data_IF_836834863386
#
_entry.id   IF_836834863386
#
_cell.length_a   1.000
_cell.length_b   1.000
_cell.length_c   1.000
_cell.angle_alpha   90.00
_cell.angle_beta   90.00
_cell.angle_gamma   90.00
#
_symmetry.space_group_name_H-M   'P 1'
#
loop_
_entity.id
_entity.type
_entity.pdbx_description
1 polymer ?
2 water ?
#
# COMPACT_ATOMS: atom_id res chain seq x y z
N UNK A 4 15.50 -11.20 -7.19
CA UNK A 4 14.64 -11.01 -6.03
C UNK A 4 13.65 -9.87 -6.22
N UNK A 5 13.21 -9.28 -5.12
CA UNK A 5 12.23 -8.20 -5.17
C UNK A 5 12.90 -6.84 -5.29
N UNK A 6 12.14 -5.86 -5.75
CA UNK A 6 12.61 -4.49 -5.84
C UNK A 6 11.66 -3.59 -5.06
N UNK A 7 12.15 -2.40 -4.70
CA UNK A 7 11.37 -1.45 -3.92
C UNK A 7 11.10 -0.20 -4.75
N UNK A 8 9.83 0.19 -4.81
CA UNK A 8 9.41 1.34 -5.60
C UNK A 8 8.58 2.29 -4.75
N UNK A 9 8.73 3.58 -5.00
CA UNK A 9 7.86 4.58 -4.40
C UNK A 9 6.70 4.86 -5.35
N UNK A 10 5.51 5.00 -4.79
CA UNK A 10 4.33 5.33 -5.56
C UNK A 10 3.66 6.53 -4.91
N UNK A 11 3.29 7.52 -5.71
CA UNK A 11 2.56 8.68 -5.22
C UNK A 11 1.26 8.81 -6.00
N UNK A 12 0.15 9.00 -5.30
CA UNK A 12 -1.15 9.07 -5.93
C UNK A 12 -1.92 10.28 -5.45
N UNK A 13 -2.64 10.92 -6.36
CA UNK A 13 -3.50 12.04 -5.99
C UNK A 13 -4.89 11.82 -6.54
N UNK A 14 -5.89 12.32 -5.83
CA UNK A 14 -7.23 12.38 -6.38
C UNK A 14 -7.38 13.63 -7.24
N UNK A 21 -12.02 6.56 -4.53
CA UNK A 21 -11.02 5.88 -3.72
C UNK A 21 -9.78 5.59 -4.55
N UNK A 22 -8.78 4.99 -3.92
CA UNK A 22 -7.55 4.66 -4.63
C UNK A 22 -7.61 3.31 -5.36
N UNK A 23 -8.71 2.58 -5.17
CA UNK A 23 -8.93 1.35 -5.91
C UNK A 23 -8.05 0.18 -5.50
N UNK A 24 -7.83 0.01 -4.21
CA UNK A 24 -7.14 -1.18 -3.73
C UNK A 24 -7.51 -1.48 -2.29
N UNK A 25 -7.28 -2.72 -1.89
CA UNK A 25 -7.49 -3.12 -0.51
C UNK A 25 -6.25 -3.82 0.02
N UNK A 26 -6.14 -3.89 1.34
CA UNK A 26 -4.97 -4.46 1.98
C UNK A 26 -5.31 -5.62 2.89
N UNK A 27 -4.33 -6.50 3.07
CA UNK A 27 -4.40 -7.55 4.06
C UNK A 27 -3.18 -7.41 4.96
N UNK A 28 -3.28 -7.95 6.16
CA UNK A 28 -2.24 -7.77 7.15
C UNK A 28 -1.86 -9.11 7.76
N UNK A 29 -0.60 -9.25 8.15
CA UNK A 29 -0.14 -10.46 8.80
C UNK A 29 1.01 -10.10 9.72
N UNK A 30 1.02 -10.75 10.88
CA UNK A 30 2.06 -10.59 11.87
C UNK A 30 2.46 -11.99 12.28
N UNK A 31 3.15 -12.69 11.39
CA UNK A 31 3.68 -14.00 11.73
C UNK A 31 5.17 -14.04 12.10
N UNK A 32 5.94 -13.05 11.65
CA UNK A 32 7.39 -13.10 11.83
C UNK A 32 7.97 -12.07 12.80
N UNK A 33 7.11 -11.39 13.56
CA UNK A 33 7.58 -10.41 14.53
C UNK A 33 7.43 -8.97 14.07
N UNK A 34 7.06 -8.79 12.81
CA UNK A 34 6.79 -7.47 12.26
C UNK A 34 5.44 -7.52 11.57
N UNK A 35 4.60 -6.51 11.78
CA UNK A 35 3.35 -6.45 11.03
C UNK A 35 3.66 -6.08 9.59
N UNK A 36 3.11 -6.86 8.66
CA UNK A 36 3.28 -6.60 7.24
C UNK A 36 1.94 -6.35 6.59
N UNK A 37 1.95 -5.52 5.56
CA UNK A 37 0.76 -5.23 4.77
C UNK A 37 0.98 -5.68 3.33
N UNK A 38 -0.03 -6.30 2.74
CA UNK A 38 0.03 -6.72 1.34
C UNK A 38 -1.19 -6.22 0.60
N UNK A 39 -1.02 -6.00 -0.69
CA UNK A 39 -2.13 -5.61 -1.54
C UNK A 39 -3.00 -6.83 -1.82
N UNK A 40 -4.24 -6.75 -1.33
CA UNK A 40 -5.24 -7.80 -1.39
C UNK A 40 -5.85 -7.87 -2.79
N UNK A 41 -6.12 -6.71 -3.36
CA UNK A 41 -6.67 -6.61 -4.71
C UNK A 41 -6.54 -5.18 -5.22
N UNK A 42 -6.54 -5.04 -6.55
CA UNK A 42 -6.53 -3.72 -7.17
C UNK A 42 -7.58 -3.66 -8.27
N UNK A 43 -8.19 -2.48 -8.42
CA UNK A 43 -9.11 -2.23 -9.52
C UNK A 43 -8.32 -1.80 -10.75
N UNK A 44 -8.57 -2.46 -11.88
CA UNK A 44 -7.81 -2.22 -13.10
C UNK A 44 -7.85 -0.76 -13.55
N UNK A 45 -8.99 -0.11 -13.37
CA UNK A 45 -9.15 1.27 -13.81
C UNK A 45 -8.87 2.26 -12.69
N UNK A 46 -8.46 1.75 -11.53
CA UNK A 46 -8.27 2.58 -10.36
C UNK A 46 -6.96 3.33 -10.32
N UNK A 47 -6.89 4.33 -9.45
CA UNK A 47 -5.73 5.20 -9.37
C UNK A 47 -4.45 4.45 -9.02
N UNK A 48 -4.52 3.53 -8.07
CA UNK A 48 -3.32 2.84 -7.62
C UNK A 48 -2.75 1.95 -8.72
N UNK A 49 -3.62 1.21 -9.40
CA UNK A 49 -3.17 0.34 -10.48
C UNK A 49 -2.52 1.17 -11.59
N UNK A 50 -3.10 2.34 -11.86
CA UNK A 50 -2.56 3.22 -12.90
C UNK A 50 -1.14 3.66 -12.56
N UNK A 51 -0.84 3.77 -11.27
CA UNK A 51 0.50 4.13 -10.82
C UNK A 51 1.40 2.91 -10.63
N UNK A 52 0.88 1.74 -10.97
CA UNK A 52 1.69 0.53 -11.01
C UNK A 52 1.57 -0.40 -9.81
N UNK A 53 0.67 -0.11 -8.87
CA UNK A 53 0.48 -1.00 -7.73
C UNK A 53 -0.12 -2.32 -8.22
N UNK A 54 0.38 -3.44 -7.69
CA UNK A 54 -0.08 -4.76 -8.13
C UNK A 54 -0.56 -5.62 -6.97
N UNK A 55 -1.53 -6.49 -7.26
CA UNK A 55 -1.92 -7.53 -6.32
C UNK A 55 -0.68 -8.30 -5.87
N UNK A 56 -0.58 -8.57 -4.57
CA UNK A 56 0.56 -9.30 -4.05
C UNK A 56 1.77 -8.46 -3.70
N UNK A 57 1.75 -7.16 -4.02
CA UNK A 57 2.82 -6.28 -3.58
C UNK A 57 2.80 -6.20 -2.06
N UNK A 58 3.98 -6.05 -1.46
CA UNK A 58 4.04 -5.73 -0.04
C UNK A 58 4.11 -4.22 0.14
N UNK A 59 3.29 -3.69 1.04
CA UNK A 59 3.36 -2.28 1.38
C UNK A 59 4.31 -2.11 2.55
N UNK A 60 5.48 -1.53 2.28
CA UNK A 60 6.48 -1.31 3.33
C UNK A 60 6.18 -0.08 4.16
N UNK A 61 5.70 0.97 3.50
CA UNK A 61 5.42 2.24 4.16
C UNK A 61 4.21 2.89 3.51
N UNK A 62 3.46 3.64 4.31
CA UNK A 62 2.42 4.52 3.80
C UNK A 62 2.72 5.91 4.34
N UNK A 63 2.76 6.88 3.44
CA UNK A 63 3.12 8.24 3.83
C UNK A 63 4.40 8.28 4.66
N UNK A 64 5.37 7.45 4.27
CA UNK A 64 6.68 7.40 4.90
C UNK A 64 6.68 6.85 6.32
N UNK A 65 5.60 6.17 6.71
CA UNK A 65 5.56 5.46 7.99
C UNK A 65 5.58 3.96 7.74
N UNK A 66 6.40 3.25 8.50
CA UNK A 66 6.49 1.80 8.40
C UNK A 66 5.13 1.14 8.63
N UNK A 67 4.85 0.08 7.89
CA UNK A 67 3.64 -0.70 8.12
C UNK A 67 3.50 -1.12 9.59
N UNK A 68 4.63 -1.42 10.23
CA UNK A 68 4.63 -1.85 11.62
C UNK A 68 4.35 -0.70 12.59
N UNK A 69 4.34 0.53 12.08
CA UNK A 69 4.10 1.73 12.88
C UNK A 69 2.78 2.42 12.48
N UNK A 70 1.87 1.63 11.92
CA UNK A 70 0.53 2.09 11.58
C UNK A 70 -0.49 1.27 12.34
N UNK A 71 -1.55 1.90 12.82
CA UNK A 71 -2.70 1.15 13.31
C UNK A 71 -3.84 1.20 12.29
N UNK A 72 -4.93 0.52 12.58
CA UNK A 72 -6.04 0.42 11.63
C UNK A 72 -6.67 1.78 11.32
N UNK A 73 -6.80 2.62 12.34
CA UNK A 73 -7.39 3.94 12.13
C UNK A 73 -6.53 4.79 11.19
N UNK A 74 -5.22 4.72 11.37
CA UNK A 74 -4.30 5.45 10.51
C UNK A 74 -4.39 4.99 9.06
N UNK A 75 -4.43 3.68 8.87
CA UNK A 75 -4.58 3.10 7.54
C UNK A 75 -5.82 3.66 6.85
N UNK A 76 -6.95 3.62 7.55
CA UNK A 76 -8.21 4.06 6.97
C UNK A 76 -8.19 5.55 6.69
N UNK A 77 -7.63 6.33 7.62
CA UNK A 77 -7.52 7.77 7.43
C UNK A 77 -6.68 8.07 6.19
N UNK A 78 -5.51 7.45 6.11
CA UNK A 78 -4.61 7.73 4.99
C UNK A 78 -5.27 7.36 3.66
N UNK A 79 -5.99 6.24 3.62
CA UNK A 79 -6.62 5.82 2.38
C UNK A 79 -7.81 6.70 1.98
N UNK A 80 -8.26 7.55 2.91
CA UNK A 80 -9.38 8.45 2.66
C UNK A 80 -8.94 9.86 2.25
N UNK A 81 -7.66 10.16 2.44
CA UNK A 81 -7.14 11.50 2.14
C UNK A 81 -6.95 11.76 0.64
N UNK A 82 -6.80 13.04 0.25
CA UNK A 82 -6.74 13.38 -1.18
C UNK A 82 -5.40 13.08 -1.87
N UNK A 83 -4.38 12.72 -1.09
CA UNK A 83 -3.14 12.24 -1.66
C UNK A 83 -2.62 11.09 -0.83
N UNK A 84 -1.82 10.23 -1.46
CA UNK A 84 -1.33 9.02 -0.80
C UNK A 84 0.04 8.65 -1.32
N UNK A 85 0.96 8.36 -0.40
CA UNK A 85 2.28 7.88 -0.76
C UNK A 85 2.48 6.47 -0.26
N UNK A 86 3.10 5.63 -1.08
CA UNK A 86 3.37 4.25 -0.72
C UNK A 86 4.82 3.91 -1.04
N UNK A 87 5.43 3.07 -0.21
CA UNK A 87 6.68 2.41 -0.56
C UNK A 87 6.36 0.93 -0.67
N UNK A 88 6.62 0.34 -1.82
CA UNK A 88 6.20 -1.03 -2.06
C UNK A 88 7.35 -1.93 -2.45
N UNK A 89 7.25 -3.19 -2.06
CA UNK A 89 8.22 -4.19 -2.44
C UNK A 89 7.50 -5.19 -3.34
N UNK A 90 8.09 -5.44 -4.51
CA UNK A 90 7.38 -6.15 -5.56
C UNK A 90 8.37 -6.96 -6.40
N UNK A 91 7.93 -8.10 -6.92
CA UNK A 91 8.74 -8.82 -7.89
C UNK A 91 8.72 -8.07 -9.21
N UNK A 92 9.90 -7.87 -9.83
CA UNK A 92 9.87 -7.24 -11.15
C UNK A 92 9.03 -8.05 -12.13
N UNK A 93 8.44 -7.36 -13.10
CA UNK A 93 7.71 -8.04 -14.16
C UNK A 93 8.65 -8.90 -15.00
N UNK A 94 8.19 -10.09 -15.35
CA UNK A 94 8.97 -10.99 -16.20
C UNK A 94 8.36 -11.13 -17.58
#
# INVERSE_FOLDING_TARGET
>A
GAMGKVTHSIHIEKSDTAADTYGFSLSSVEEDGIRRLYVNSVKETGLASKKGLKAGDEILEINNRAADALNSSMLKDFLSQPSLGLLVRTYPEL
#
